data_IF_084076622301
#
_entry.id   IF_084076622301
#
_cell.length_a   1.000
_cell.length_b   1.000
_cell.length_c   1.000
_cell.angle_alpha   90.00
_cell.angle_beta   90.00
_cell.angle_gamma   90.00
#
_symmetry.space_group_name_H-M   'P 1'
#
loop_
_entity.id
_entity.type
_entity.pdbx_description
1 polymer ?
#
# COMPACT_ATOMS: atom_id res chain seq x y z
N UNK A 1 -1.23 29.20 -8.57
CA UNK A 1 -1.34 27.70 -8.16
C UNK A 1 -0.03 27.20 -8.19
N UNK A 2 0.59 27.08 -6.41
CA UNK A 2 1.92 26.41 -6.36
C UNK A 2 1.68 25.27 -6.88
N UNK A 3 1.95 24.25 -7.53
CA UNK A 3 2.49 23.07 -7.92
C UNK A 3 2.52 22.25 -6.36
N UNK A 4 1.76 21.51 -6.14
CA UNK A 4 2.21 21.42 -4.34
C UNK A 4 3.49 19.83 -5.01
N UNK A 5 4.59 19.55 -4.77
CA UNK A 5 5.56 18.95 -5.18
C UNK A 5 4.82 17.52 -4.52
N UNK A 6 4.35 16.83 -5.23
CA UNK A 6 4.04 15.58 -5.55
C UNK A 6 5.47 14.46 -4.73
N UNK A 7 5.38 13.64 -3.71
CA UNK A 7 6.87 12.74 -3.71
C UNK A 7 7.28 12.16 -4.54
N UNK A 8 8.29 12.08 -4.50
CA UNK A 8 9.04 10.78 -5.18
C UNK A 8 8.11 9.20 -5.11
N UNK A 9 7.44 9.06 -3.88
CA UNK A 9 6.90 8.01 -3.43
C UNK A 9 5.34 7.87 -3.92
N UNK A 10 4.87 9.06 -3.96
CA UNK A 10 3.76 9.36 -4.93
C UNK A 10 3.37 9.23 -6.12
N UNK A 11 4.56 9.79 -6.94
CA UNK A 11 4.95 9.89 -8.53
C UNK A 11 4.97 8.26 -8.81
N UNK A 12 5.77 8.11 -7.81
CA UNK A 12 6.11 6.34 -8.40
C UNK A 12 4.95 5.35 -8.01
N UNK A 13 3.37 5.91 -6.72
CA UNK A 13 2.39 4.86 -6.71
C UNK A 13 1.74 5.63 -8.15
N UNK A 14 1.78 6.57 -8.49
CA UNK A 14 0.84 7.77 -9.46
C UNK A 14 1.46 6.85 -10.89
N UNK A 15 2.51 6.74 -10.84
CA UNK A 15 3.42 5.74 -12.38
C UNK A 15 2.39 4.50 -12.75
N UNK A 16 2.50 3.64 -11.57
CA UNK A 16 2.20 2.54 -11.92
C UNK A 16 0.53 2.20 -11.69
N UNK A 17 -0.31 3.53 -12.09
CA UNK A 17 -1.56 3.12 -12.95
C UNK A 17 -2.94 2.84 -12.97
N UNK A 18 -2.64 1.76 -11.89
CA UNK A 18 -3.17 0.56 -12.27
C UNK A 18 -4.22 0.04 -10.94
N UNK A 19 -4.80 1.37 -10.23
CA UNK A 19 -5.53 1.25 -8.89
C UNK A 19 -6.99 0.91 -9.15
N UNK A 20 -8.03 0.89 -10.49
CA UNK A 20 -8.64 -0.30 -11.16
C UNK A 20 -8.01 -1.41 -11.06
N UNK A 21 -7.55 -1.85 -11.51
CA UNK A 21 -6.99 -2.96 -11.91
C UNK A 21 -6.47 -3.82 -10.61
N UNK A 22 -6.16 -2.66 -9.63
CA UNK A 22 -5.52 -3.69 -8.15
C UNK A 22 -7.25 -3.72 -7.77
N UNK A 23 -7.90 -3.11 -7.74
CA UNK A 23 -9.44 -2.86 -7.11
C UNK A 23 -10.27 -4.09 -7.68
N UNK A 24 -9.93 -4.18 -9.16
CA UNK A 24 -10.58 -5.69 -9.30
C UNK A 24 -9.77 -6.91 -8.82
N UNK A 25 -8.29 -6.93 -8.76
CA UNK A 25 -7.88 -7.90 -8.27
C UNK A 25 -8.35 -8.27 -6.22
N UNK A 26 -8.25 -7.22 -5.62
CA UNK A 26 -8.64 -7.12 -4.53
C UNK A 26 -10.50 -7.64 -4.58
N UNK A 27 -10.90 -7.31 -5.18
CA UNK A 27 -12.74 -8.38 -5.86
C UNK A 27 -12.07 -9.70 -5.87
N UNK A 28 -11.54 -9.79 -6.55
CA UNK A 28 -11.31 -11.37 -7.30
C UNK A 28 -10.84 -12.00 -6.19
N UNK A 29 -10.01 -11.80 -5.26
CA UNK A 29 -9.49 -12.44 -4.25
C UNK A 29 -9.94 -11.91 -2.73
N UNK A 30 -11.22 -11.07 -2.67
CA UNK A 30 -11.84 -11.18 -1.58
C UNK A 30 -10.99 -10.95 -0.51
N UNK A 31 -9.80 -10.14 -0.67
CA UNK A 31 -8.36 -9.86 0.73
C UNK A 31 -8.67 -8.54 1.50
N UNK A 32 -10.28 -7.64 1.19
CA UNK A 32 -10.56 -6.85 2.21
C UNK A 32 -12.13 -7.63 2.74
N UNK A 33 -12.71 -8.48 2.36
CA UNK A 33 -14.01 -9.35 3.30
C UNK A 33 -13.81 -8.92 4.42
N UNK A 34 -12.15 -9.04 5.29
CA UNK A 34 -12.35 -9.16 6.73
C UNK A 34 -11.79 -7.68 7.45
N UNK A 35 -11.67 -6.65 6.66
CA UNK A 35 -10.99 -5.55 6.05
C UNK A 35 -11.51 -4.66 6.78
N UNK A 36 -11.07 -3.99 8.49
CA UNK A 36 -12.04 -3.28 9.70
C UNK A 36 -10.78 -1.62 9.48
N UNK A 37 -11.38 -0.96 8.00
CA UNK A 37 -10.71 0.14 7.91
C UNK A 37 -8.98 0.63 7.69
N UNK A 38 -8.79 -0.59 7.19
CA UNK A 38 -6.92 -0.95 6.34
C UNK A 38 -7.42 -1.85 5.25
N UNK A 39 -7.21 -1.00 4.06
CA UNK A 39 -7.36 -1.65 2.77
C UNK A 39 -5.87 -2.56 2.39
N UNK A 40 -6.28 -3.63 1.12
CA UNK A 40 -5.63 -4.45 0.69
C UNK A 40 -4.54 -3.08 0.02
N UNK A 41 -4.97 -1.94 -0.61
CA UNK A 41 -3.99 -1.00 -0.86
C UNK A 41 -3.06 -0.30 0.07
N UNK A 42 -3.80 -0.24 1.41
CA UNK A 42 -2.62 0.41 2.18
C UNK A 42 -1.83 -0.41 2.98
N UNK A 43 -1.91 -1.55 2.93
CA UNK A 43 -0.98 -2.62 3.19
C UNK A 43 0.26 -2.53 1.60
N UNK A 44 -0.37 -2.58 0.43
CA UNK A 44 0.64 -2.86 -0.78
C UNK A 44 1.59 -1.29 -0.29
N UNK A 45 0.78 -0.39 -0.46
CA UNK A 45 2.04 1.10 0.09
C UNK A 45 2.64 0.85 1.10
N UNK A 46 2.28 0.05 1.95
CA UNK A 46 3.26 -0.37 3.54
C UNK A 46 4.34 -1.40 2.92
N UNK A 47 4.28 -1.86 2.36
CA UNK A 47 5.30 -2.95 1.79
C UNK A 47 6.26 -2.48 0.59
N UNK A 48 5.65 -1.27 0.05
CA UNK A 48 6.36 -0.85 -1.56
C UNK A 48 7.12 0.46 -0.03
N UNK A 49 6.50 0.69 0.59
CA UNK A 49 7.14 1.94 1.48
C UNK A 49 8.54 1.23 2.01
N UNK A 50 8.05 -0.28 2.87
CA UNK A 50 8.98 -0.75 3.61
C UNK A 50 10.23 -1.45 2.12
N UNK A 51 10.06 -1.90 1.20
CA UNK A 51 11.28 -2.78 0.61
C UNK A 51 11.94 -1.02 -0.15
N UNK A 52 11.15 0.35 -0.30
CA UNK A 52 11.81 1.66 -0.94
C UNK A 52 13.02 2.23 -0.03
N UNK A 53 12.41 1.66 1.95
CA UNK A 53 13.14 2.57 2.44
C UNK A 53 14.27 1.26 3.04
N UNK A 54 14.13 0.09 2.68
CA UNK A 54 14.58 -1.03 3.40
C UNK A 54 14.84 -1.08 4.97
N UNK A 55 13.58 -0.77 5.03
CA UNK A 55 12.69 -1.02 6.80
C UNK A 55 13.15 -2.36 6.97
N UNK A 56 13.37 -2.70 7.55
CA UNK A 56 14.21 -3.95 8.63
C UNK A 56 12.89 -4.60 9.62
N UNK A 57 11.95 -3.75 10.27
CA UNK A 57 11.07 -3.92 11.30
C UNK A 57 9.69 -3.24 10.62
N UNK A 58 8.28 -3.93 11.45
CA UNK A 58 7.13 -3.49 11.33
C UNK A 58 7.09 -2.11 12.00
N UNK A 59 7.98 -1.78 12.90
CA UNK A 59 7.91 -0.75 14.11
C UNK A 59 8.53 0.28 13.08
N UNK A 60 9.33 0.00 11.86
CA UNK A 60 10.40 1.31 11.02
C UNK A 60 8.72 1.22 9.80
N UNK A 61 8.18 0.66 9.59
CA UNK A 61 7.52 0.76 8.54
C UNK A 61 6.22 2.18 9.05
N UNK A 62 5.71 1.05 9.81
CA UNK A 62 4.39 2.05 10.84
C UNK A 62 5.14 3.36 11.54
N UNK A 63 6.31 3.62 11.86
CA UNK A 63 6.53 4.96 12.14
C UNK A 63 6.95 5.96 11.24
N UNK A 64 8.10 5.41 9.92
CA UNK A 64 8.07 6.22 8.60
C UNK A 64 6.43 6.00 8.39
N UNK A 65 5.94 5.31 8.05
CA UNK A 65 4.10 5.56 7.60
C UNK A 65 3.35 7.29 8.06
N UNK A 66 3.47 6.80 9.42
CA UNK A 66 2.80 7.88 10.42
C UNK A 66 3.57 9.66 10.19
N UNK A 67 4.76 9.08 9.57
CA UNK A 67 5.78 10.73 9.57
C UNK A 67 5.40 11.00 8.39
N UNK A 68 4.53 10.14 7.67
CA UNK A 68 4.41 10.66 6.10
C UNK A 68 2.99 10.90 5.88
N UNK A 69 2.24 10.67 6.80
CA UNK A 69 0.58 10.56 6.96
C UNK A 69 -0.28 11.57 5.95
N UNK A 70 0.04 13.07 5.49
CA UNK A 70 -0.46 13.82 4.72
C UNK A 70 0.10 13.41 3.15
N UNK A 71 0.89 12.81 2.46
CA UNK A 71 1.08 12.45 1.81
C UNK A 71 0.71 10.96 1.38
N UNK A 72 0.49 10.39 2.17
CA UNK A 72 -0.37 9.21 2.04
C UNK A 72 -1.84 9.02 1.52
N UNK A 73 -2.62 10.07 2.43
CA UNK A 73 -4.20 10.58 1.96
C UNK A 73 -3.80 11.29 0.58
N UNK A 74 -3.03 11.53 -0.12
CA UNK A 74 -3.07 12.00 -1.65
C UNK A 74 -2.93 10.85 -2.30
N UNK A 75 -2.74 9.31 -1.92
CA UNK A 75 -2.42 8.32 -2.71
C UNK A 75 -3.66 7.61 -2.55
N UNK A 76 -4.48 7.89 -1.37
CA UNK A 76 -5.49 7.06 -0.91
C UNK A 76 -5.00 5.99 0.40
N UNK A 77 -4.24 6.03 0.72
CA UNK A 77 -3.31 5.21 1.54
C UNK A 77 -3.48 5.30 3.18
N UNK A 78 -3.67 4.53 4.23
CA UNK A 78 -3.45 5.04 5.16
C UNK A 78 -2.46 4.30 6.10
N UNK A 79 -1.72 4.97 6.86
CA UNK A 79 -0.83 4.28 7.94
C UNK A 79 -1.40 3.19 8.92
N UNK A 80 -0.54 1.92 9.29
CA UNK A 80 -1.28 0.94 10.09
C UNK A 80 0.09 1.27 11.37
N UNK A 81 -1.08 1.18 12.73
CA UNK A 81 -0.43 0.04 13.67
C UNK A 81 0.22 -1.06 13.25
N UNK A 82 1.61 -1.60 14.03
CA UNK A 82 2.20 -2.73 13.93
C UNK A 82 1.47 -3.89 13.75
N UNK A 83 0.23 -3.90 14.67
CA UNK A 83 -0.37 -5.30 15.12
C UNK A 83 -1.29 -4.80 13.55
N UNK A 84 -1.70 -4.03 13.45
CA UNK A 84 -3.06 -4.19 12.07
C UNK A 84 -2.00 -4.50 10.89
N UNK A 85 -0.40 -4.17 10.54
CA UNK A 85 0.00 -4.06 9.60
C UNK A 85 0.51 -5.78 9.70
N UNK A 86 1.07 -6.68 10.75
CA UNK A 86 1.75 -7.57 11.18
C UNK A 86 0.11 -8.45 10.66
N UNK A 87 -1.12 -8.60 11.25
CA UNK A 87 -2.10 -9.13 10.74
C UNK A 87 -2.48 -9.15 9.33
N UNK A 88 -2.29 -7.87 8.38
CA UNK A 88 -2.61 -7.95 7.02
C UNK A 88 -1.15 -9.11 6.72
N UNK A 89 -0.54 -9.00 6.94
CA UNK A 89 0.52 -9.76 6.14
C UNK A 89 0.72 -11.12 6.64
N UNK A 90 -0.18 -11.72 7.78
CA UNK A 90 -0.42 -13.12 7.82
C UNK A 90 -1.86 -13.50 7.19
N UNK A 91 -2.70 -12.62 6.71
CA UNK A 91 -4.10 -13.06 6.30
C UNK A 91 -4.83 -13.06 5.61
N UNK A 92 -3.33 -11.58 4.42
CA UNK A 92 -3.94 -11.40 3.16
C UNK A 92 -3.52 -12.18 2.26
N UNK A 93 -3.96 -13.06 0.87
CA UNK A 93 -3.83 -14.10 -0.24
C UNK A 93 -2.56 -13.14 -0.91
N UNK A 94 -1.38 -13.58 -0.63
CA UNK A 94 -0.15 -12.93 -1.33
C UNK A 94 -0.48 -13.60 -2.96
N UNK A 95 -1.62 -14.15 -3.52
CA UNK A 95 -1.77 -14.25 -4.92
C UNK A 95 -2.55 -12.93 -5.26
N UNK A 96 -2.90 -12.14 -4.52
CA UNK A 96 -3.46 -10.81 -4.63
C UNK A 96 -2.01 -9.87 -5.28
N UNK A 97 -0.97 -10.20 -4.88
CA UNK A 97 0.23 -9.24 -4.88
C UNK A 97 0.84 -9.96 -5.94
N UNK A 98 0.73 -10.83 -6.30
CA UNK A 98 1.57 -12.00 -7.43
C UNK A 98 0.64 -11.36 -8.64
N UNK A 99 -0.45 -11.67 -8.61
CA UNK A 99 -1.20 -11.09 -9.57
C UNK A 99 -1.24 -9.48 -10.09
N UNK A 100 -1.35 -8.88 -9.46
CA UNK A 100 -0.72 -7.51 -9.27
C UNK A 100 0.53 -6.93 -10.44
N UNK A 101 1.51 -8.08 -9.77
CA UNK A 101 2.87 -7.87 -10.43
C UNK A 101 2.68 -8.32 -11.80
N UNK A 102 1.89 -9.00 -12.61
CA UNK A 102 2.11 -9.38 -13.93
C UNK A 102 1.05 -8.49 -14.25
N UNK A 103 -0.12 -7.66 -14.24
CA UNK A 103 -0.39 -6.74 -14.55
C UNK A 103 0.20 -5.19 -14.86
N UNK A 104 1.54 -5.39 -13.74
CA UNK A 104 2.32 -4.14 -14.13
C UNK A 104 3.56 -4.56 -15.08
N UNK A 105 3.62 -5.78 -15.30
CA UNK A 105 4.35 -6.58 -16.15
C UNK A 105 4.23 -5.99 -17.65
N UNK A 106 3.02 -6.53 -17.59
CA UNK A 106 2.42 -6.07 -19.46
C UNK A 106 2.34 -4.80 -19.54
#
# INVERSE_FOLDING_TARGET
>A
MQRATISMFAHLVQSMGCKLEFQHLVNKHQSDKASKGFSSWSQFIAMLFCQLTGADSLREISDGLFSSLGKLNHIGAKAACRSTLSHANQNRPYKLYEDFYHVLLD
#
